data_IF_862609664046
#
_entry.id   IF_862609664046
#
_cell.length_a   1.000
_cell.length_b   1.000
_cell.length_c   1.000
_cell.angle_alpha   90.00
_cell.angle_beta   90.00
_cell.angle_gamma   90.00
#
_symmetry.space_group_name_H-M   'P 1'
#
loop_
_entity.id
_entity.type
_entity.pdbx_description
1 polymer ?
#
# COMPACT_ATOMS: atom_id res chain seq x y z
N UNK A 1 -9.71 -0.70 -56.14
CA UNK A 1 -9.33 -0.74 -54.36
C UNK A 1 -10.64 -0.93 -54.08
N UNK A 2 -11.35 -2.23 -53.48
CA UNK A 2 -12.55 -2.37 -52.84
C UNK A 2 -12.19 -1.99 -51.34
N UNK A 3 -12.30 -0.97 -50.52
CA UNK A 3 -12.83 -0.90 -49.18
C UNK A 3 -14.30 -0.26 -49.04
N UNK A 4 -14.76 -1.20 -48.95
CA UNK A 4 -16.28 -1.16 -48.34
C UNK A 4 -16.68 0.34 -47.36
N UNK A 5 -17.57 0.88 -48.09
CA UNK A 5 -18.02 1.69 -47.09
C UNK A 5 -18.24 1.39 -45.49
N UNK A 6 -17.42 1.46 -44.41
CA UNK A 6 -17.67 1.94 -43.20
C UNK A 6 -17.85 3.20 -42.87
N UNK A 7 -19.11 3.21 -42.64
CA UNK A 7 -19.84 4.84 -42.12
C UNK A 7 -18.82 4.71 -40.62
N UNK A 8 -17.82 5.17 -40.52
CA UNK A 8 -17.55 5.42 -39.11
C UNK A 8 -18.87 6.36 -38.86
N UNK A 9 -19.53 6.31 -37.72
CA UNK A 9 -20.44 6.72 -37.03
C UNK A 9 -19.65 7.58 -36.73
N UNK A 10 -19.64 9.38 -37.07
CA UNK A 10 -19.43 10.40 -36.63
C UNK A 10 -20.01 10.81 -35.33
N UNK A 11 -20.25 9.46 -34.81
CA UNK A 11 -20.67 10.05 -33.00
C UNK A 11 -19.89 10.93 -32.16
N UNK A 12 -19.83 11.88 -32.77
CA UNK A 12 -19.21 13.52 -31.89
C UNK A 12 -17.84 12.95 -31.51
N UNK A 13 -17.29 13.99 -32.65
CA UNK A 13 -15.68 14.13 -32.54
C UNK A 13 -15.60 14.96 -31.24
N UNK A 14 -15.39 15.05 -29.89
CA UNK A 14 -15.27 16.27 -28.71
C UNK A 14 -14.12 15.54 -28.31
N UNK A 15 -12.91 16.22 -28.49
CA UNK A 15 -11.73 16.20 -27.67
C UNK A 15 -11.33 15.44 -26.08
N UNK A 16 -12.80 15.98 -25.83
CA UNK A 16 -13.29 15.98 -23.99
C UNK A 16 -13.24 14.10 -24.19
N UNK A 17 -14.10 13.57 -24.73
CA UNK A 17 -14.82 12.23 -24.75
C UNK A 17 -14.90 11.09 -26.13
N UNK A 18 -14.52 9.72 -25.99
CA UNK A 18 -14.74 8.97 -26.74
C UNK A 18 -15.57 8.09 -26.14
N UNK A 19 -16.55 8.17 -27.56
CA UNK A 19 -17.74 7.48 -27.28
C UNK A 19 -17.92 5.77 -27.94
N UNK A 20 -18.48 4.95 -27.42
CA UNK A 20 -18.42 3.40 -28.68
C UNK A 20 -19.79 3.66 -28.97
N UNK A 21 -19.89 2.58 -29.46
CA UNK A 21 -21.00 2.27 -30.66
C UNK A 21 -22.18 1.80 -30.08
N UNK A 22 -22.06 0.95 -28.84
CA UNK A 22 -22.58 1.29 -26.92
C UNK A 22 -23.45 2.31 -26.94
N UNK A 23 -23.13 3.56 -26.98
CA UNK A 23 -23.51 4.65 -26.19
C UNK A 23 -22.46 5.28 -25.42
N UNK A 24 -21.43 4.47 -24.87
CA UNK A 24 -21.21 4.53 -23.25
C UNK A 24 -20.23 5.65 -24.06
N UNK A 25 -19.60 6.64 -23.24
CA UNK A 25 -18.72 7.78 -23.30
C UNK A 25 -17.55 7.57 -22.24
N UNK A 26 -16.30 8.10 -23.18
CA UNK A 26 -15.07 7.94 -21.67
C UNK A 26 -14.45 8.74 -21.81
N UNK A 27 -14.36 9.92 -20.83
CA UNK A 27 -13.52 11.00 -20.87
C UNK A 27 -12.02 11.30 -21.16
N UNK A 28 -11.52 12.06 -22.14
CA UNK A 28 -10.13 11.64 -22.85
C UNK A 28 -9.44 12.61 -21.56
N UNK A 29 -8.06 12.64 -21.67
CA UNK A 29 -6.67 12.93 -20.60
C UNK A 29 -5.54 13.03 -21.81
N UNK A 30 -5.65 14.38 -22.37
CA UNK A 30 -4.72 14.50 -23.97
C UNK A 30 -3.02 13.84 -23.01
N UNK A 31 -2.58 14.11 -21.96
CA UNK A 31 -1.40 14.12 -21.94
C UNK A 31 -1.60 12.36 -21.47
N UNK A 32 -2.63 11.53 -21.23
CA UNK A 32 -2.94 10.53 -20.66
C UNK A 32 -2.85 10.40 -19.18
N UNK A 33 -3.04 9.24 -18.03
CA UNK A 33 -2.74 8.81 -16.97
C UNK A 33 -1.98 7.99 -16.69
N UNK A 34 -0.59 8.14 -16.63
CA UNK A 34 0.14 7.15 -16.58
C UNK A 34 0.42 5.62 -15.28
N UNK A 35 -0.16 5.93 -14.23
CA UNK A 35 -0.27 5.44 -13.10
C UNK A 35 -1.95 5.91 -12.85
N UNK A 36 -2.89 6.03 -13.28
CA UNK A 36 -4.22 6.74 -12.79
C UNK A 36 -5.22 6.33 -14.12
N UNK A 37 -6.71 6.52 -13.31
CA UNK A 37 -7.61 6.79 -13.94
C UNK A 37 -7.96 8.13 -15.12
N UNK A 38 -8.33 8.10 -15.80
CA UNK A 38 -8.88 9.49 -16.78
C UNK A 38 -10.08 9.81 -16.01
N UNK A 39 -10.85 10.06 -15.48
CA UNK A 39 -12.02 10.34 -14.47
C UNK A 39 -12.79 11.99 -15.26
N UNK A 40 -12.51 12.49 -15.49
CA UNK A 40 -13.45 14.14 -16.43
C UNK A 40 -12.46 14.17 -17.19
N UNK A 41 -12.49 15.35 -18.43
CA UNK A 41 -11.84 15.10 -19.42
C UNK A 41 -10.53 16.41 -18.71
N UNK A 42 -8.89 15.76 -18.65
CA UNK A 42 -8.01 16.19 -18.43
C UNK A 42 -7.83 16.33 -17.60
N UNK A 43 -8.53 15.39 -16.41
CA UNK A 43 -8.43 15.39 -14.97
C UNK A 43 -8.22 13.69 -14.49
N UNK A 44 -6.81 13.84 -14.01
CA UNK A 44 -6.15 11.93 -13.58
C UNK A 44 -6.71 11.58 -12.10
N UNK A 45 -7.90 10.26 -12.05
CA UNK A 45 -7.65 10.07 -10.56
C UNK A 45 -6.37 9.22 -10.97
N UNK A 46 -5.29 9.51 -9.47
CA UNK A 46 -4.23 8.84 -9.85
C UNK A 46 -4.06 7.81 -8.69
N UNK A 47 -3.85 6.14 -8.96
CA UNK A 47 -4.23 5.23 -8.07
C UNK A 47 -2.88 5.44 -7.32
N UNK A 48 -2.94 4.02 -6.22
CA UNK A 48 -2.23 4.56 -4.90
C UNK A 48 -0.69 4.46 -5.22
N UNK A 49 0.06 5.44 -4.17
CA UNK A 49 0.97 5.77 -4.45
C UNK A 49 1.67 6.49 -5.50
N UNK A 50 1.14 6.93 -6.37
CA UNK A 50 0.89 8.45 -7.43
C UNK A 50 0.63 9.80 -7.33
N UNK A 51 1.32 10.24 -7.47
CA UNK A 51 0.77 11.59 -7.57
C UNK A 51 1.16 12.77 -8.80
N UNK A 52 0.45 13.98 -9.24
CA UNK A 52 0.65 14.55 -9.85
C UNK A 52 -0.02 15.05 -11.29
N UNK A 53 -0.34 15.24 -12.29
CA UNK A 53 -1.13 15.67 -13.25
C UNK A 53 -1.53 14.62 -14.01
N UNK A 54 -0.44 14.09 -14.35
CA UNK A 54 -0.63 12.58 -14.93
C UNK A 54 -0.19 11.29 -14.50
N UNK A 55 -0.28 11.61 -13.13
CA UNK A 55 -0.07 10.72 -12.49
C UNK A 55 1.52 9.56 -12.51
N UNK A 56 2.57 10.51 -12.85
CA UNK A 56 3.80 9.99 -13.16
C UNK A 56 4.63 9.72 -12.06
N UNK A 57 4.63 10.81 -11.27
CA UNK A 57 5.33 11.17 -9.51
C UNK A 57 4.93 9.78 -8.91
N UNK A 58 5.82 8.90 -8.14
CA UNK A 58 5.79 8.04 -7.52
C UNK A 58 5.96 8.48 -5.55
N UNK A 59 5.21 8.63 -4.77
CA UNK A 59 5.44 8.50 -3.30
C UNK A 59 6.32 7.73 -2.91
N UNK A 60 7.36 8.28 -2.14
CA UNK A 60 8.46 7.33 -1.55
C UNK A 60 8.06 6.71 -0.01
N UNK A 61 6.91 6.33 -0.14
CA UNK A 61 6.56 5.53 0.95
C UNK A 61 6.01 4.21 0.88
N UNK A 62 7.63 3.43 0.00
CA UNK A 62 7.72 1.93 0.31
C UNK A 62 6.64 1.32 0.02
N UNK A 63 5.76 1.95 -1.34
CA UNK A 63 3.71 1.41 -1.55
C UNK A 63 3.27 1.00 -0.66
N UNK A 64 3.14 1.58 0.41
CA UNK A 64 2.11 1.65 1.60
C UNK A 64 1.99 2.75 2.01
N UNK A 65 1.55 3.55 0.98
CA UNK A 65 0.57 5.10 1.53
C UNK A 65 0.77 6.03 0.00
N UNK A 66 -0.40 6.32 0.26
CA UNK A 66 -0.18 7.55 -0.64
C UNK A 66 0.81 9.32 -0.03
N UNK A 67 1.24 9.98 -0.84
CA UNK A 67 1.97 11.38 -0.67
C UNK A 67 0.86 12.69 -0.68
N UNK A 68 1.25 13.08 -0.17
CA UNK A 68 1.00 14.81 0.39
C UNK A 68 0.57 15.20 -0.96
N UNK A 69 1.64 14.88 -1.80
CA UNK A 69 1.60 15.56 -3.54
C UNK A 69 3.47 15.50 -4.66
N UNK A 70 3.22 16.38 -5.24
CA UNK A 70 4.71 16.07 -6.02
C UNK A 70 5.49 16.59 -5.71
N UNK A 71 5.24 17.93 -4.75
CA UNK A 71 6.58 18.55 -3.75
C UNK A 71 6.81 18.04 -2.74
N UNK A 72 6.22 16.91 -1.87
CA UNK A 72 6.39 16.59 -0.30
C UNK A 72 6.29 14.69 -0.97
N UNK A 73 6.63 14.13 -1.97
CA UNK A 73 6.96 12.90 -2.25
C UNK A 73 7.12 11.70 -0.95
N UNK A 74 8.11 12.59 -0.15
CA UNK A 74 8.29 11.81 1.22
C UNK A 74 7.37 11.89 2.67
N UNK A 75 6.28 12.75 2.00
CA UNK A 75 5.64 13.22 3.27
C UNK A 75 4.30 12.31 3.40
N UNK A 76 3.87 11.12 3.70
CA UNK A 76 3.60 10.25 3.55
C UNK A 76 2.03 10.37 4.28
N UNK A 77 1.06 9.96 4.05
CA UNK A 77 -0.08 10.60 4.82
C UNK A 77 -0.80 9.21 5.41
N UNK A 78 -0.70 8.05 5.28
CA UNK A 78 -1.15 7.17 6.30
C UNK A 78 -0.75 5.84 5.61
N UNK A 79 0.23 5.27 6.35
CA UNK A 79 0.86 3.61 6.59
C UNK A 79 0.01 2.68 6.30
N UNK A 80 -0.35 1.93 5.35
CA UNK A 80 -1.29 0.70 5.20
C UNK A 80 -0.39 -0.26 5.39
N UNK A 81 -1.27 -1.74 4.81
CA UNK A 81 -0.36 -3.05 4.72
C UNK A 81 0.74 -3.26 6.05
N UNK A 82 -0.22 -2.96 7.43
CA UNK A 82 0.41 -2.71 8.78
C UNK A 82 1.56 -2.66 8.84
N UNK A 83 2.19 -1.36 8.18
CA UNK A 83 3.77 -0.63 8.17
C UNK A 83 3.48 0.76 8.96
N UNK A 84 4.52 1.03 9.11
CA UNK A 84 4.80 1.68 10.31
C UNK A 84 6.11 2.77 9.65
N UNK A 85 6.37 4.07 10.35
CA UNK A 85 8.03 4.46 9.88
C UNK A 85 7.29 6.15 9.57
N UNK A 86 8.28 6.92 9.04
CA UNK A 86 8.45 8.12 8.21
C UNK A 86 7.66 7.52 7.10
N UNK A 87 8.08 6.47 6.36
CA UNK A 87 7.93 6.24 4.73
C UNK A 87 7.20 4.36 4.88
N UNK A 88 6.35 4.33 5.64
CA UNK A 88 6.37 3.02 5.85
C UNK A 88 7.32 1.91 5.93
N UNK A 89 8.20 1.89 5.73
CA UNK A 89 9.58 1.32 5.96
C UNK A 89 9.62 0.11 6.89
N UNK A 90 8.98 0.30 7.71
CA UNK A 90 8.89 -0.99 9.31
C UNK A 90 7.26 -1.81 9.31
N UNK A 91 7.54 -2.80 10.25
CA UNK A 91 6.31 -3.70 10.17
C UNK A 91 5.69 -2.85 11.49
N UNK A 92 4.30 -2.77 11.46
CA UNK A 92 4.06 -2.77 12.80
C UNK A 92 4.08 -3.63 13.89
N UNK A 93 3.92 -3.18 15.14
CA UNK A 93 4.14 -4.17 16.22
C UNK A 93 3.14 -5.56 16.10
N UNK A 94 4.00 -6.41 16.20
CA UNK A 94 3.10 -7.63 16.37
C UNK A 94 2.91 -8.63 14.55
N UNK A 95 3.70 -7.82 13.75
CA UNK A 95 3.61 -8.38 13.01
C UNK A 95 5.32 -8.27 12.03
N UNK A 96 5.79 -9.18 11.29
CA UNK A 96 6.62 -9.55 10.88
C UNK A 96 7.12 -9.64 9.17
N UNK A 97 7.89 -9.66 8.65
CA UNK A 97 8.48 -9.37 7.36
C UNK A 97 9.23 -8.66 6.75
N UNK A 98 9.30 -7.44 5.63
CA UNK A 98 9.66 -6.57 5.42
C UNK A 98 9.09 -5.67 4.68
N UNK A 99 8.68 -4.59 4.77
CA UNK A 99 7.91 -3.36 4.46
C UNK A 99 8.78 -2.75 3.25
N UNK A 100 9.70 -2.78 3.21
CA UNK A 100 10.30 -2.33 1.84
C UNK A 100 9.92 -2.61 0.52
N UNK A 101 9.95 -1.60 0.00
CA UNK A 101 9.37 -1.70 -1.78
C UNK A 101 8.42 -2.42 -2.14
N UNK A 102 7.17 -2.25 -1.15
CA UNK A 102 5.93 -3.01 -1.32
C UNK A 102 6.17 -4.40 -0.60
N UNK A 103 6.31 -4.92 -0.09
CA UNK A 103 7.16 -6.32 0.99
C UNK A 103 5.46 -6.44 1.69
N UNK A 104 5.69 -7.58 2.53
CA UNK A 104 4.87 -7.91 3.49
C UNK A 104 4.81 -7.77 4.99
N UNK A 105 4.32 -7.59 5.79
CA UNK A 105 4.07 -7.65 7.12
C UNK A 105 3.17 -8.41 7.33
N UNK A 106 3.11 -9.88 7.87
CA UNK A 106 2.20 -10.91 8.17
C UNK A 106 2.29 -10.94 9.66
N UNK A 107 1.00 -11.07 10.12
CA UNK A 107 0.45 -10.99 11.62
C UNK A 107 1.50 -12.24 12.51
N UNK A 108 2.24 -12.48 13.56
CA UNK A 108 2.85 -13.05 14.44
C UNK A 108 2.05 -14.19 14.63
N UNK A 109 0.61 -14.36 14.79
CA UNK A 109 -0.22 -15.44 15.06
C UNK A 109 -0.08 -15.91 14.27
N UNK A 110 -0.37 -15.79 12.64
CA UNK A 110 0.21 -16.43 11.59
C UNK A 110 1.29 -17.21 11.44
N UNK A 111 2.31 -16.46 11.69
CA UNK A 111 3.77 -16.62 11.69
C UNK A 111 4.06 -17.72 12.62
N UNK A 112 4.00 -17.63 13.37
CA UNK A 112 4.03 -18.76 14.91
C UNK A 112 3.15 -19.75 14.65
N UNK A 113 2.45 -19.87 13.68
CA UNK A 113 0.83 -21.26 13.11
C UNK A 113 -0.07 -21.13 14.27
N UNK A 114 0.02 -20.07 14.76
CA UNK A 114 -1.06 -20.00 16.15
C UNK A 114 -0.73 -20.24 17.21
N UNK A 115 0.75 -19.88 17.68
CA UNK A 115 1.30 -20.39 18.86
C UNK A 115 1.59 -19.46 19.80
N UNK A 116 2.03 -18.28 19.04
CA UNK A 116 1.99 -16.99 19.84
C UNK A 116 1.49 -15.91 19.10
N UNK A 117 1.18 -15.05 19.59
CA UNK A 117 0.38 -13.56 19.06
C UNK A 117 1.65 -12.39 18.90
N UNK A 118 2.65 -12.70 20.12
CA UNK A 118 3.73 -12.15 20.10
C UNK A 118 5.13 -12.72 19.21
N UNK A 119 5.99 -12.22 18.41
CA UNK A 119 7.12 -13.03 17.48
C UNK A 119 8.29 -11.77 17.74
N UNK A 120 8.58 -11.46 18.85
CA UNK A 120 9.49 -10.73 19.56
C UNK A 120 11.17 -11.04 19.77
N UNK A 121 12.39 -11.39 19.30
CA UNK A 121 13.26 -11.68 20.11
C UNK A 121 13.71 -11.46 21.75
N UNK A 122 13.78 -12.26 22.19
CA UNK A 122 14.49 -11.89 23.76
C UNK A 122 14.82 -10.18 24.13
N UNK A 123 15.40 -10.23 23.25
CA UNK A 123 16.24 -8.49 23.33
C UNK A 123 15.34 -7.41 22.98
N UNK A 124 14.60 -7.64 21.97
CA UNK A 124 13.48 -6.78 21.56
C UNK A 124 12.44 -6.50 22.82
N UNK A 125 11.99 -7.56 23.50
CA UNK A 125 11.04 -7.88 24.33
C UNK A 125 11.43 -6.84 25.74
N UNK A 126 12.65 -7.49 26.28
CA UNK A 126 13.37 -6.44 26.85
C UNK A 126 13.84 -5.32 27.04
N UNK A 127 14.01 -4.90 25.76
CA UNK A 127 13.70 -3.39 25.48
C UNK A 127 12.72 -2.55 25.51
N UNK A 128 11.54 -3.82 25.39
CA UNK A 128 10.10 -2.84 24.81
C UNK A 128 9.51 -2.72 26.45
N UNK A 129 9.96 -3.59 27.09
CA UNK A 129 9.60 -3.59 28.77
C UNK A 129 10.62 -2.25 29.84
N UNK A 130 12.09 -2.26 29.07
CA UNK A 130 13.03 -1.14 29.72
C UNK A 130 12.41 0.17 29.31
N UNK A 131 12.10 0.52 27.74
CA UNK A 131 11.80 1.44 26.84
C UNK A 131 10.09 1.32 26.36
N UNK A 132 9.08 1.49 27.28
CA UNK A 132 7.48 1.42 26.75
C UNK A 132 7.31 2.31 25.84
N UNK A 133 7.53 3.91 26.00
CA UNK A 133 7.47 4.69 25.02
C UNK A 133 7.87 4.85 23.47
N UNK A 134 8.96 3.53 23.21
CA UNK A 134 10.10 3.76 22.15
C UNK A 134 9.23 2.70 21.97
N UNK A 135 8.84 2.00 22.04
CA UNK A 135 8.66 0.68 21.47
C UNK A 135 7.28 -0.22 22.35
N UNK A 136 6.41 0.39 22.26
CA UNK A 136 4.93 0.27 22.73
C UNK A 136 4.48 -1.20 22.20
N UNK A 137 4.27 -2.01 23.15
CA UNK A 137 3.80 -3.39 22.79
C UNK A 137 2.55 -2.97 23.20
N UNK A 138 1.00 -3.49 22.56
CA UNK A 138 -0.28 -3.68 23.80
C UNK A 138 -0.18 -4.53 24.26
N UNK A 139 -0.61 -3.86 25.14
CA UNK A 139 -0.77 -4.06 26.99
C UNK A 139 -1.75 -6.12 26.85
N UNK A 140 -2.76 -5.95 26.04
CA UNK A 140 -3.80 -6.82 25.91
C UNK A 140 -2.65 -7.73 24.97
N UNK A 141 -1.51 -7.81 24.04
CA UNK A 141 -1.17 -9.36 23.18
C UNK A 141 -0.07 -9.39 24.79
N UNK A 142 0.68 -8.35 25.62
CA UNK A 142 1.75 -9.23 26.38
C UNK A 142 1.24 -9.29 27.57
N UNK A 143 -0.02 -9.87 27.74
CA UNK A 143 -0.52 -10.61 29.33
C UNK A 143 0.58 -11.86 29.56
N UNK A 144 0.64 -11.71 31.00
CA UNK A 144 1.31 -12.97 31.83
C UNK A 144 2.02 -13.94 31.90
N UNK A 145 1.89 -14.45 30.30
CA UNK A 145 2.34 -16.26 30.16
C UNK A 145 3.77 -15.39 28.97
N UNK A 146 3.96 -14.79 28.32
CA UNK A 146 4.93 -14.62 27.61
C UNK A 146 6.77 -15.14 27.39
N UNK A 147 7.08 -15.86 28.05
CA UNK A 147 8.24 -16.58 28.33
C UNK A 147 8.19 -17.59 27.49
N UNK A 148 7.39 -18.31 27.89
CA UNK A 148 6.87 -19.74 27.21
C UNK A 148 6.67 -19.96 25.72
N UNK A 149 5.47 -18.79 25.12
CA UNK A 149 4.99 -18.87 24.23
C UNK A 149 5.93 -18.41 23.24
N UNK A 150 6.90 -17.40 23.01
CA UNK A 150 7.75 -16.64 22.42
C UNK A 150 8.97 -17.61 22.55
N UNK A 151 9.31 -18.95 22.92
CA UNK A 151 9.80 -19.81 23.15
C UNK A 151 9.27 -20.54 21.85
N UNK A 152 7.94 -21.21 22.10
CA UNK A 152 7.32 -21.48 20.87
C UNK A 152 7.24 -21.56 19.77
N UNK A 153 7.20 -20.11 19.38
CA UNK A 153 7.23 -19.71 18.16
C UNK A 153 8.55 -19.97 17.09
N UNK A 154 9.85 -19.14 18.35
CA UNK A 154 11.27 -20.02 17.78
C UNK A 154 11.29 -21.48 17.73
N UNK A 155 11.16 -22.11 18.06
CA UNK A 155 10.93 -23.39 18.34
C UNK A 155 9.75 -24.04 16.76
N UNK A 156 8.73 -23.27 16.48
CA UNK A 156 8.23 -23.54 15.37
C UNK A 156 9.24 -23.17 14.13
N UNK A 157 9.17 -22.34 14.13
CA UNK A 157 10.10 -21.68 12.78
C UNK A 157 11.24 -22.80 12.68
N UNK A 158 12.29 -23.55 13.51
CA UNK A 158 13.35 -24.20 13.34
C UNK A 158 12.53 -25.89 13.07
N UNK A 159 11.36 -25.80 12.71
CA UNK A 159 10.83 -27.34 12.53
C UNK A 159 9.74 -27.03 11.43
#
# INVERSE_FOLDING_TARGET
VYIHSIRVSFSSFSLLHLCSVSGQCEPVCAQGCVNGTCVSPGVCQCHFGFVGDNCSSQCHCNKHSNCKGVSEPDKCLECKNNTMGDHCEKCKPLYVGSAVGGGTCRPCREFCRGNSAVCLSRDEHKRALDHPQDHPLDPDSVSDSLSILVHLCVLSILL
#
